data_IF_426903504960
#
_entry.id   IF_426903504960
#
_cell.length_a   1.000
_cell.length_b   1.000
_cell.length_c   1.000
_cell.angle_alpha   90.00
_cell.angle_beta   90.00
_cell.angle_gamma   90.00
#
_symmetry.space_group_name_H-M   'P 1'
#
loop_
_entity.id
_entity.type
_entity.pdbx_description
1 polymer ?
#
# COMPACT_ATOMS: atom_id res chain seq x y z
N UNK A 1 7.93 -8.39 0.91
CA UNK A 1 8.16 -6.89 0.23
C UNK A 1 8.99 -6.86 -1.07
N UNK A 2 9.49 -7.64 -0.91
CA UNK A 2 10.18 -7.67 -3.10
C UNK A 2 9.21 -7.50 -4.09
N UNK A 3 8.10 -7.99 -3.96
CA UNK A 3 6.84 -7.31 -4.92
C UNK A 3 6.92 -6.09 -4.86
N UNK A 4 6.79 -5.35 -3.94
CA UNK A 4 6.34 -3.80 -3.35
C UNK A 4 7.62 -3.11 -3.90
N UNK A 5 8.94 -3.77 -3.81
CA UNK A 5 9.76 -3.27 -4.41
C UNK A 5 9.83 -2.66 -5.90
N UNK A 6 9.61 -3.95 -6.33
CA UNK A 6 9.97 -4.21 -7.99
C UNK A 6 8.72 -3.34 -8.37
N UNK A 7 7.53 -3.55 -8.09
CA UNK A 7 6.39 -2.36 -8.34
C UNK A 7 6.88 -0.75 -7.91
N UNK A 8 7.76 -0.19 -7.21
CA UNK A 8 7.87 1.15 -6.79
C UNK A 8 9.30 1.46 -7.69
N UNK A 9 10.04 0.22 -8.22
CA UNK A 9 10.87 0.81 -9.19
C UNK A 9 10.45 0.90 -10.70
N UNK A 10 9.25 0.12 -10.90
CA UNK A 10 8.54 0.19 -12.14
C UNK A 10 7.79 1.70 -12.37
N UNK A 11 7.34 1.95 -11.39
CA UNK A 11 6.44 3.20 -10.85
C UNK A 11 7.39 4.15 -10.78
N UNK A 12 8.60 4.48 -10.45
CA UNK A 12 9.73 5.61 -10.76
C UNK A 12 10.11 5.54 -11.98
N UNK A 13 10.31 4.12 -13.36
CA UNK A 13 10.81 4.28 -14.47
C UNK A 13 9.77 5.38 -14.88
N UNK A 14 8.24 5.12 -14.83
CA UNK A 14 7.42 5.72 -15.40
C UNK A 14 7.04 7.28 -15.49
N UNK A 15 7.36 7.56 -13.78
CA UNK A 15 7.54 9.15 -13.99
C UNK A 15 8.63 9.59 -14.49
N UNK A 16 9.90 8.79 -14.41
CA UNK A 16 11.17 9.38 -15.24
C UNK A 16 10.90 9.38 -16.38
N UNK A 17 10.38 8.20 -17.61
CA UNK A 17 9.84 8.08 -18.66
C UNK A 17 8.73 9.36 -18.88
N UNK A 18 8.09 9.57 -18.05
CA UNK A 18 6.47 10.65 -18.13
C UNK A 18 7.28 12.64 -18.45
N UNK A 19 8.51 12.32 -17.54
CA UNK A 19 8.79 13.76 -17.14
C UNK A 19 10.09 13.95 -17.93
N UNK A 20 10.31 14.72 -18.73
CA UNK A 20 11.29 15.54 -19.29
C UNK A 20 12.32 15.95 -18.66
N UNK A 21 12.13 16.82 -17.52
CA UNK A 21 12.66 17.39 -16.31
C UNK A 21 13.06 16.25 -14.93
N UNK A 22 14.07 16.12 -15.03
CA UNK A 22 15.09 15.37 -13.75
C UNK A 22 14.44 16.16 -12.34
N UNK A 23 14.46 17.83 -12.33
CA UNK A 23 14.54 18.64 -11.29
C UNK A 23 13.19 18.13 -10.87
N UNK A 24 12.28 18.36 -11.91
CA UNK A 24 10.72 18.61 -11.60
C UNK A 24 10.56 16.96 -11.14
N UNK A 25 11.10 15.69 -11.93
CA UNK A 25 10.39 14.72 -11.76
C UNK A 25 10.77 14.02 -10.17
N UNK A 26 11.25 14.51 -9.41
CA UNK A 26 12.12 13.91 -8.11
C UNK A 26 10.85 14.79 -7.22
N UNK A 27 10.80 16.07 -7.51
CA UNK A 27 9.57 16.75 -6.89
C UNK A 27 8.48 16.07 -6.61
N UNK A 28 7.69 15.73 -8.04
CA UNK A 28 6.62 15.20 -8.22
C UNK A 28 6.63 13.77 -7.76
N UNK A 29 7.38 12.74 -7.88
CA UNK A 29 7.40 11.87 -7.31
C UNK A 29 7.39 11.65 -5.93
N UNK A 30 8.17 12.48 -5.42
CA UNK A 30 8.28 12.53 -3.78
C UNK A 30 6.82 13.14 -3.29
N UNK A 31 6.66 13.68 -3.49
CA UNK A 31 4.92 14.46 -3.39
C UNK A 31 4.44 13.29 -3.42
N UNK A 32 4.02 12.35 -4.90
CA UNK A 32 3.36 11.14 -4.81
C UNK A 32 3.54 10.39 -3.95
N UNK A 33 4.75 10.06 -3.60
CA UNK A 33 4.52 9.14 -2.44
C UNK A 33 4.58 9.62 -1.30
N UNK A 34 4.52 10.79 -1.00
CA UNK A 34 4.22 10.96 0.22
C UNK A 34 2.36 11.17 0.57
N UNK A 35 2.07 11.11 -0.80
CA UNK A 35 0.18 10.68 -1.25
C UNK A 35 0.14 9.57 -0.74
N UNK A 36 0.76 8.36 -1.41
CA UNK A 36 0.80 7.18 -1.36
C UNK A 36 0.76 7.10 0.23
N UNK A 37 2.06 7.06 0.64
CA UNK A 37 2.11 6.79 2.35
C UNK A 37 1.43 7.09 2.90
N UNK A 38 0.55 8.25 3.07
CA UNK A 38 -0.62 8.74 3.55
C UNK A 38 -2.01 8.32 3.69
N UNK A 39 -2.53 7.86 2.36
CA UNK A 39 -3.27 6.74 1.83
C UNK A 39 -3.25 5.21 2.14
N UNK A 40 -2.13 5.09 2.88
CA UNK A 40 -1.93 3.43 2.92
C UNK A 40 -2.51 3.03 3.75
N UNK A 41 -3.72 3.77 4.86
CA UNK A 41 -4.85 3.20 5.65
C UNK A 41 -4.07 3.36 7.27
N UNK A 42 -2.42 3.51 7.00
CA UNK A 42 -1.94 4.01 8.74
C UNK A 42 -1.79 5.16 9.30
N UNK A 43 -1.54 5.99 8.70
CA UNK A 43 -1.59 7.67 8.55
C UNK A 43 -3.39 8.30 9.06
N UNK A 44 -3.78 7.79 8.00
CA UNK A 44 -5.43 8.23 7.64
C UNK A 44 -6.40 7.35 7.44
N UNK A 45 -7.24 6.93 8.57
CA UNK A 45 -8.11 6.40 8.91
C UNK A 45 -9.82 6.53 7.75
N UNK A 46 -10.00 8.08 8.14
CA UNK A 46 -11.08 9.02 7.56
C UNK A 46 -10.85 9.34 6.55
N UNK A 47 -10.69 8.73 5.49
CA UNK A 47 -10.64 9.47 3.88
C UNK A 47 -11.76 9.81 3.44
N UNK A 48 -11.82 11.49 3.33
CA UNK A 48 -13.02 11.58 2.69
C UNK A 48 -13.77 11.44 0.98
N UNK A 49 -14.45 10.73 0.87
CA UNK A 49 -15.43 10.24 -0.20
C UNK A 49 -14.70 10.54 -1.63
N UNK A 50 -14.52 12.08 -1.49
CA UNK A 50 -13.64 12.06 -2.57
C UNK A 50 -12.29 11.85 -3.25
N UNK A 51 -11.74 11.63 -2.36
CA UNK A 51 -10.18 10.96 -2.23
C UNK A 51 -10.18 9.68 -2.00
N UNK A 52 -11.08 8.85 -1.91
CA UNK A 52 -11.30 7.49 -2.04
C UNK A 52 -10.78 6.27 -2.78
N UNK A 53 -10.87 7.41 -4.11
CA UNK A 53 -10.27 6.65 -5.45
C UNK A 53 -8.56 6.14 -5.48
N UNK A 54 -8.06 7.55 -4.50
CA UNK A 54 -6.60 7.04 -4.24
C UNK A 54 -5.96 6.06 -3.94
N UNK A 55 -6.44 5.72 -3.12
CA UNK A 55 -6.34 4.18 -2.39
C UNK A 55 -6.27 3.06 -3.51
N UNK A 56 -6.80 3.60 -4.68
CA UNK A 56 -6.88 2.08 -5.54
C UNK A 56 -5.69 2.01 -6.40
N UNK A 57 -4.73 3.33 -6.63
CA UNK A 57 -3.81 3.55 -7.93
C UNK A 57 -2.43 3.50 -6.46
N UNK A 58 -2.58 3.41 -5.25
CA UNK A 58 -1.60 3.75 -4.17
C UNK A 58 -1.18 2.28 -4.22
N UNK A 59 0.02 1.79 -4.96
CA UNK A 59 0.68 0.27 -4.56
C UNK A 59 1.15 0.45 -3.14
N UNK A 60 1.46 1.42 -2.06
CA UNK A 60 1.62 1.06 -0.87
C UNK A 60 0.53 1.02 -0.46
N UNK A 61 -0.70 1.54 -0.60
CA UNK A 61 -1.97 0.68 0.06
C UNK A 61 -2.44 -1.01 0.08
N UNK A 62 -2.00 -1.71 -1.24
CA UNK A 62 -2.16 -2.88 -1.23
C UNK A 62 -0.77 -4.00 -0.44
N UNK A 63 0.64 -3.01 -0.73
CA UNK A 63 1.66 -3.64 0.01
C UNK A 63 1.68 -3.90 1.42
N UNK A 64 0.83 -2.94 2.09
CA UNK A 64 0.73 -2.64 3.36
C UNK A 64 -0.27 -3.14 3.90
N UNK A 65 -1.09 -3.18 3.28
CA UNK A 65 -2.71 -4.54 3.38
C UNK A 65 -1.63 -6.16 3.18
N UNK A 66 -0.93 -5.99 2.43
CA UNK A 66 -0.68 -7.65 2.23
C UNK A 66 0.84 -7.90 3.50
N UNK A 67 1.67 -6.79 3.70
CA UNK A 67 2.80 -7.09 5.22
C UNK A 67 1.51 -7.57 6.46
N UNK A 68 0.87 -6.55 6.83
CA UNK A 68 -0.28 -6.83 7.88
C UNK A 68 -1.02 -8.20 7.63
N UNK A 69 -1.24 -9.07 6.66
CA UNK A 69 -1.73 -10.11 6.86
C UNK A 69 -0.51 -11.46 6.75
N UNK A 70 0.61 -10.89 6.49
CA UNK A 70 2.05 -12.11 6.63
C UNK A 70 2.04 -11.48 7.96
N UNK A 71 2.13 -10.54 8.58
CA UNK A 71 3.07 -10.48 9.65
C UNK A 71 1.85 -10.90 10.89
N UNK A 72 0.55 -10.68 10.67
CA UNK A 72 -0.51 -11.02 11.79
C UNK A 72 -1.64 -11.63 11.66
N UNK A 73 -2.00 -12.82 12.09
CA UNK A 73 -3.01 -13.32 11.99
C UNK A 73 -4.07 -13.09 12.45
N UNK A 74 -5.39 -13.35 12.19
CA UNK A 74 -6.63 -12.94 12.89
C UNK A 74 -7.34 -13.00 14.06
N UNK A 75 -6.57 -14.33 14.55
CA UNK A 75 -6.92 -15.06 15.89
C UNK A 75 -5.95 -14.08 16.84
N UNK A 76 -4.92 -13.57 16.37
CA UNK A 76 -3.79 -12.93 17.43
C UNK A 76 -4.84 -11.96 18.35
N UNK A 77 -4.60 -11.96 19.83
CA UNK A 77 -4.87 -11.20 20.95
C UNK A 77 -3.83 -9.84 21.22
N UNK A 78 -4.53 -9.13 21.72
CA UNK A 78 -3.30 -8.02 22.41
C UNK A 78 -2.60 -8.66 23.91
N UNK A 79 -2.12 -8.61 24.30
CA UNK A 79 -0.93 -9.03 25.11
C UNK A 79 -1.51 -7.72 26.49
N UNK A 80 -2.55 -7.89 27.25
CA UNK A 80 -2.41 -7.17 28.22
C UNK A 80 -2.78 -7.51 29.65
N UNK A 81 -1.10 -8.33 29.81
CA UNK A 81 -0.99 -8.47 31.11
C UNK A 81 -2.04 -9.87 31.80
N UNK A 82 -2.93 -10.39 30.95
CA UNK A 82 -3.40 -11.44 31.17
C UNK A 82 -3.11 -12.87 30.38
N UNK A 83 -2.89 -13.80 30.82
CA UNK A 83 -2.54 -15.04 30.39
C UNK A 83 -2.87 -15.48 29.12
N UNK A 84 -4.22 -15.02 28.55
CA UNK A 84 -4.79 -15.55 27.25
C UNK A 84 -4.89 -14.00 26.51
N UNK A 85 -4.46 -12.83 26.89
CA UNK A 85 -4.91 -11.56 25.79
C UNK A 85 -6.57 -10.75 26.39
N UNK A 86 -6.64 -10.14 25.72
CA UNK A 86 -7.54 -9.01 26.18
C UNK A 86 -8.44 -9.10 25.25
N UNK A 87 -7.87 -8.60 23.53
CA UNK A 87 -8.84 -7.70 22.49
C UNK A 87 -8.12 -8.47 21.46
N UNK A 88 -9.18 -8.89 20.14
CA UNK A 88 -8.52 -9.47 18.85
C UNK A 88 -7.89 -7.71 18.28
N UNK A 89 -6.43 -8.39 17.49
CA UNK A 89 -6.09 -7.10 16.64
C UNK A 89 -7.33 -6.51 15.87
N UNK A 90 -7.65 -7.28 15.38
CA UNK A 90 -9.28 -7.19 14.69
C UNK A 90 -10.18 -5.96 15.49
N UNK A 91 -10.34 -6.05 16.23
CA UNK A 91 -10.96 -4.85 16.81
C UNK A 91 -10.56 -3.32 16.74
N UNK A 92 -9.21 -2.99 16.31
CA UNK A 92 -8.90 -1.82 16.36
C UNK A 92 -9.15 -1.14 14.74
N UNK A 93 -9.62 0.35 14.42
CA UNK A 93 -10.03 1.16 13.44
C UNK A 93 -8.53 0.82 12.33
N UNK A 94 -7.63 0.24 12.95
CA UNK A 94 -6.45 0.26 11.73
C UNK A 94 -6.88 -0.76 11.12
N UNK A 95 -7.16 -2.03 12.03
CA UNK A 95 -7.09 -3.53 11.17
C UNK A 95 -8.43 -3.60 11.20
N UNK A 96 -9.56 -3.04 11.55
CA UNK A 96 -10.81 -3.47 10.93
C UNK A 96 -11.25 -3.35 9.45
N UNK A 97 -10.78 -2.24 9.26
CA UNK A 97 -10.66 -2.28 7.16
C UNK A 97 -9.70 -3.07 6.46
N UNK A 98 -9.01 -4.54 7.20
CA UNK A 98 -8.59 -5.16 6.74
C UNK A 98 -8.69 -6.66 6.93
N UNK A 99 -9.53 -7.44 6.19
CA UNK A 99 -9.17 -8.47 6.75
C UNK A 99 -8.03 -9.68 6.59
N UNK A 100 -7.87 -10.20 8.02
CA UNK A 100 -6.29 -10.62 7.90
C UNK A 100 -6.59 -11.96 7.30
N UNK A 101 -7.37 -12.77 7.18
CA UNK A 101 -7.64 -14.08 6.53
C UNK A 101 -7.46 -13.99 5.04
N UNK A 102 -6.04 -14.36 4.47
CA UNK A 102 -5.81 -14.26 2.91
C UNK A 102 -5.46 -13.00 2.28
N UNK A 103 -4.23 -13.40 1.62
CA UNK A 103 -3.03 -12.17 1.04
C UNK A 103 -3.23 -12.33 -0.40
N UNK A 104 -4.06 -13.41 -1.52
CA UNK A 104 -4.07 -13.67 -2.88
C UNK A 104 -4.24 -12.47 -3.57
N UNK A 105 -5.16 -11.68 -3.19
CA UNK A 105 -6.35 -10.77 -3.78
C UNK A 105 -4.69 -9.25 -3.94
N UNK A 106 -4.33 -9.21 -3.01
CA UNK A 106 -3.04 -7.85 -2.94
C UNK A 106 -1.76 -8.47 -3.42
N UNK A 107 -1.66 -9.70 -3.83
CA UNK A 107 -0.45 -10.26 -4.65
C UNK A 107 -0.43 -10.09 -6.06
N UNK A 108 -2.37 -10.52 -6.16
CA UNK A 108 -1.85 -10.29 -8.29
C UNK A 108 -2.32 -8.94 -7.96
N UNK A 109 -2.74 -7.85 -7.72
CA UNK A 109 -2.93 -6.45 -7.76
C UNK A 109 -1.64 -5.40 -7.81
N UNK A 110 -0.82 -6.20 -6.45
CA UNK A 110 0.56 -5.31 -7.14
C UNK A 110 1.65 -6.23 -8.22
N UNK A 111 1.42 -7.51 -8.49
CA UNK A 111 1.65 -8.14 -9.74
C UNK A 111 1.50 -7.15 -11.21
N UNK A 112 -0.14 -7.26 -10.81
CA UNK A 112 -0.76 -5.89 -12.36
C UNK A 112 -0.58 -4.43 -12.18
N UNK A 113 -0.23 -4.21 -11.21
CA UNK A 113 0.49 -2.31 -11.20
C UNK A 113 2.00 -2.83 -11.49
N UNK A 114 2.81 -3.77 -11.44
CA UNK A 114 4.30 -3.99 -11.52
C UNK A 114 4.32 -3.70 -13.28
N UNK A 115 3.26 -4.75 -13.93
CA UNK A 115 3.64 -5.01 -15.42
C UNK A 115 3.23 -3.82 -16.05
N UNK A 116 2.06 -3.21 -15.14
CA UNK A 116 1.22 -2.46 -15.71
C UNK A 116 2.26 -0.61 -15.92
N UNK A 117 2.62 -0.81 -14.85
CA UNK A 117 4.24 0.57 -14.87
C UNK A 117 4.82 0.08 -15.53
N UNK A 118 5.50 -0.64 -15.94
CA UNK A 118 6.55 -0.82 -16.96
C UNK A 118 6.07 -0.94 -18.40
N UNK A 119 5.14 -1.25 -18.34
CA UNK A 119 4.40 -1.29 -20.06
C UNK A 119 4.00 -0.08 -20.17
N UNK A 120 3.42 0.90 -19.31
CA UNK A 120 3.68 1.97 -19.75
C UNK A 120 4.74 2.81 -19.67
N UNK A 121 5.80 2.28 -19.02
CA UNK A 121 7.32 2.99 -18.68
C UNK A 121 7.35 3.08 -20.41
N UNK A 122 7.47 1.80 -21.08
CA UNK A 122 7.54 1.65 -21.87
C UNK A 122 7.20 1.97 -23.69
N UNK A 123 6.16 2.71 -23.17
CA UNK A 123 4.99 3.78 -24.32
C UNK A 123 5.05 4.60 -24.42
N UNK A 124 5.59 5.14 -23.34
CA UNK A 124 5.96 6.89 -22.85
C UNK A 124 7.19 6.92 -23.34
#
# INVERSE_FOLDING_TARGET
ILLIAITSQGAGELFGAAILSIKRSGMIASLILMLFLLTGGYYVQHIPKFMRWLKYISFMYYGFRLLLKVQYSGDQLYECESKGGCRTLQSSPSFDTVNLNGGLQEVWVLLAMALGYRFCAYLC
#
